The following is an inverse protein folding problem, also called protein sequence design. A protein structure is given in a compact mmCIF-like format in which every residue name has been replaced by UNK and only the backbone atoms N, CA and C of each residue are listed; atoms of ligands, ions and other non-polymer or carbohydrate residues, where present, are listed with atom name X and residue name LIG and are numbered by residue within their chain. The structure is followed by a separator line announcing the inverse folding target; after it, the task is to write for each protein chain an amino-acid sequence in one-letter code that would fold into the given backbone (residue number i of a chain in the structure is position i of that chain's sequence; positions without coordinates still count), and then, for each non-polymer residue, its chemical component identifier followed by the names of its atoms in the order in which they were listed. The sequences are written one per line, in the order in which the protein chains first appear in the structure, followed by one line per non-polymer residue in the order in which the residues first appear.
data_IF_118058516015
#
_entry.id   IF_118058516015
#
_cell.length_a   1.000
_cell.length_b   1.000
_cell.length_c   1.000
_cell.angle_alpha   90.00
_cell.angle_beta   90.00
_cell.angle_gamma   90.00
#
_symmetry.space_group_name_H-M   'P 1'
#
loop_
_entity.id
_entity.type
_entity.pdbx_description
1 polymer ?
#
# COMPACT_ATOMS: atom_id res chain seq x y z
N UNK A 1 14.23 3.25 -2.16
CA UNK A 1 13.09 3.08 -3.40
C UNK A 1 11.62 3.40 -3.53
N UNK A 2 10.86 3.86 -3.78
CA UNK A 2 9.91 3.92 -3.03
C UNK A 2 9.20 3.36 -4.15
N UNK A 3 8.01 2.37 -3.74
CA UNK A 3 7.07 2.03 -4.30
C UNK A 3 5.84 2.57 -4.83
N UNK A 4 6.53 3.06 -5.96
CA UNK A 4 5.10 4.11 -7.30
C UNK A 4 4.11 3.41 -7.13
N UNK A 5 3.98 2.30 -7.30
CA UNK A 5 3.04 1.61 -8.11
C UNK A 5 2.03 1.50 -6.29
N UNK A 6 2.42 1.25 -5.44
CA UNK A 6 1.44 1.42 -4.17
C UNK A 6 0.88 3.09 -4.35
N UNK A 7 1.57 4.00 -4.54
CA UNK A 7 1.25 5.32 -4.14
C UNK A 7 0.13 5.62 -4.90
N UNK A 8 0.47 5.41 -6.62
CA UNK A 8 -0.22 5.13 -7.79
C UNK A 8 -1.56 4.79 -7.58
N UNK A 9 -1.58 3.38 -7.43
CA UNK A 9 -2.86 2.70 -6.87
C UNK A 9 -3.81 3.95 -5.49
N UNK A 10 -3.10 4.26 -4.51
CA UNK A 10 -3.60 5.19 -3.95
C UNK A 10 -4.24 6.19 -4.42
N UNK A 11 -3.59 7.48 -5.40
CA UNK A 11 -3.43 8.24 -5.83
C UNK A 11 -4.93 7.64 -6.70
N UNK A 12 -4.78 7.26 -7.78
CA UNK A 12 -6.41 6.28 -8.42
C UNK A 12 -7.57 6.36 -7.60
N UNK A 13 -7.38 5.73 -6.40
CA UNK A 13 -8.42 5.49 -5.87
C UNK A 13 -8.80 6.71 -4.82
N UNK A 14 -8.52 7.92 -5.27
CA UNK A 14 -9.01 9.12 -4.79
C UNK A 14 -8.83 9.65 -2.86
N UNK A 15 -7.85 8.32 -2.44
CA UNK A 15 -7.47 8.50 -0.94
C UNK A 15 -6.30 9.09 -0.72
N UNK A 16 -6.38 9.81 0.22
CA UNK A 16 -4.80 10.13 1.02
C UNK A 16 -4.32 9.33 1.69
N UNK A 17 -3.57 9.13 2.34
CA UNK A 17 -2.15 7.98 3.08
C UNK A 17 -2.93 8.07 4.54
N UNK A 18 -3.31 9.04 5.39
CA UNK A 18 -3.90 8.65 6.32
C UNK A 18 -5.30 8.11 6.72
N UNK A 19 -5.91 8.34 5.51
CA UNK A 19 -7.40 7.37 4.98
C UNK A 19 -7.16 5.76 4.76
N UNK A 20 -5.87 5.46 4.24
CA UNK A 20 -5.42 3.99 4.44
C UNK A 20 -4.84 3.51 5.30
N UNK A 21 -4.20 4.45 6.23
CA UNK A 21 -3.63 3.78 7.50
C UNK A 21 -5.11 3.88 8.29
N UNK A 22 -6.16 4.54 8.25
CA UNK A 22 -7.29 4.75 8.99
C UNK A 22 -7.88 3.35 8.82
N UNK A 23 -8.33 3.00 7.11
CA UNK A 23 -8.77 1.83 6.95
C UNK A 23 -8.52 0.37 6.90
N UNK A 24 -6.68 0.34 7.35
CA UNK A 24 -6.12 -0.58 7.50
C UNK A 24 -5.75 -1.15 9.13
N UNK A 25 -6.36 0.39 9.76
CA UNK A 25 -5.95 -0.39 10.94
C UNK A 25 -5.07 0.00 12.08
N UNK A 26 -3.94 0.91 11.01
CA UNK A 26 -2.30 0.81 11.12
C UNK A 26 -1.83 2.77 11.43
N UNK A 27 -0.61 2.86 11.93
CA UNK A 27 -0.26 3.91 11.87
C UNK A 27 0.23 4.77 10.60
N UNK A 28 -0.07 6.01 10.51
CA UNK A 28 0.39 6.46 9.41
C UNK A 28 1.73 6.67 8.72
N UNK A 29 2.85 6.63 10.02
CA UNK A 29 3.99 5.99 9.46
C UNK A 29 4.20 4.83 9.13
N UNK A 30 3.90 3.94 9.36
CA UNK A 30 3.67 2.57 8.82
C UNK A 30 3.26 2.37 7.55
N UNK A 31 2.08 2.87 7.23
CA UNK A 31 1.74 2.77 5.85
C UNK A 31 2.83 3.27 5.22
N UNK A 32 3.14 4.90 5.01
CA UNK A 32 4.24 5.52 4.84
C UNK A 32 5.46 4.89 4.00
N UNK A 33 5.78 4.20 5.38
CA UNK A 33 6.94 3.05 5.36
C UNK A 33 6.68 2.39 3.86
N UNK A 34 5.65 1.57 3.78
CA UNK A 34 5.20 0.99 2.29
C UNK A 34 5.39 1.61 1.11
N UNK A 35 4.53 2.99 1.35
CA UNK A 35 4.95 3.70 -0.02
C UNK A 35 6.22 4.06 -0.27
N UNK A 36 7.55 4.41 0.68
CA UNK A 36 8.71 4.57 0.82
C UNK A 36 9.39 3.55 0.39
N UNK A 37 8.88 2.03 0.31
CA UNK A 37 9.31 0.92 -0.07
C UNK A 37 10.58 0.61 1.23
N UNK A 38 9.89 1.47 2.23
CA UNK A 38 11.68 0.82 3.22
C UNK A 38 10.80 -0.38 4.35
N UNK A 39 9.76 -0.96 4.37
CA UNK A 39 8.73 -2.20 4.41
C UNK A 39 7.82 -2.26 4.00
N UNK A 40 7.92 -3.98 3.91
CA UNK A 40 7.12 -4.42 3.05
C UNK A 40 5.36 -4.86 4.36
N UNK A 41 4.39 -4.60 3.71
CA UNK A 41 3.65 -5.10 4.40
C UNK A 41 3.29 -6.68 4.73
N UNK A 42 2.30 -6.76 5.94
CA UNK A 42 2.25 -8.62 5.84
C UNK A 42 1.20 -9.27 5.02
N UNK A 43 1.04 -10.24 4.21
CA UNK A 43 0.62 -10.60 3.17
C UNK A 43 -0.93 -9.95 3.72
N UNK A 44 -1.43 -10.68 5.00
CA UNK A 44 -2.75 -10.09 4.96
C UNK A 44 -3.32 -8.68 4.99
N UNK A 45 -2.00 -7.73 5.29
CA UNK A 45 -2.34 -6.37 5.20
C UNK A 45 -2.01 -6.10 3.74
N UNK A 46 -1.36 -6.76 2.73
CA UNK A 46 -1.00 -6.27 0.86
C UNK A 46 -2.23 -6.58 0.54
N UNK A 47 -3.35 -8.36 1.05
CA UNK A 47 -4.69 -8.15 0.69
C UNK A 47 -5.25 -7.02 0.90
N UNK A 48 -5.47 -6.76 2.08
CA UNK A 48 -6.58 -5.24 2.26
C UNK A 48 -6.15 -4.60 1.89
N UNK A 49 -5.06 -4.19 1.48
CA UNK A 49 -3.78 -2.91 1.05
C UNK A 49 -5.19 -3.21 -0.77
N UNK A 50 -4.68 -4.33 -1.04
CA UNK A 50 -5.26 -4.59 -2.81
C UNK A 50 -6.74 -3.96 -2.81
N UNK A 51 -7.71 -5.20 -1.79
CA UNK A 51 -9.10 -5.09 -1.77
C UNK A 51 -9.93 -3.33 -1.69
N UNK A 52 -8.95 -2.47 -0.65
CA UNK A 52 -9.11 -0.83 -0.31
C UNK A 52 -8.89 0.19 -1.31
N UNK A 53 -7.64 -0.56 -2.06
CA UNK A 53 -7.47 0.13 -3.16
C UNK A 53 -8.07 -0.56 -4.77
N UNK A 54 -9.26 -1.19 -4.83
CA UNK A 54 -9.32 -2.16 -5.82
C UNK A 54 -8.53 -2.29 -6.87
N UNK A 55 -7.56 -3.23 -6.64
CA UNK A 55 -6.44 -3.76 -7.68
C UNK A 55 -6.07 -5.01 -7.09
N UNK A 56 -4.82 -5.49 -7.37
CA UNK A 56 -4.66 -7.07 -7.03
C UNK A 56 -3.36 -6.35 -6.28
N UNK A 57 -2.77 -7.69 -5.04
CA UNK A 57 -1.21 -7.83 -4.70
C UNK A 57 -0.20 -7.58 -5.50
N UNK A 58 -0.29 -8.22 -6.84
CA UNK A 58 0.95 -7.77 -7.93
C UNK A 58 1.16 -6.75 -8.21
N UNK A 59 -0.74 -5.94 -8.66
CA UNK A 59 -0.20 -4.80 -9.05
C UNK A 59 0.41 -3.69 -8.11
N UNK A 60 0.33 -3.89 -6.74
CA UNK A 60 1.05 -2.82 -5.90
C UNK A 60 2.70 -3.67 -5.64
N UNK A 61 2.74 -5.00 -5.79
CA UNK A 61 4.27 -5.29 -5.73
C UNK A 61 5.02 -5.95 -6.69
N UNK A 62 4.54 -6.64 -7.50
CA UNK A 62 5.52 -7.41 -8.28
C UNK A 62 6.59 -7.07 -8.58
N UNK A 63 7.40 -6.36 -8.49
CA UNK A 63 9.41 -5.93 -8.41
C UNK A 63 9.98 -6.70 -6.87
N UNK A 64 8.97 -6.53 -5.94
CA UNK A 64 9.56 -6.90 -4.12
C UNK A 64 9.91 -8.49 -4.01
N UNK A 65 9.63 -8.89 -5.13
CA UNK A 65 9.61 -10.83 -5.33
C UNK A 65 10.73 -11.57 -6.34
N UNK A 66 11.41 -10.29 -6.68
CA UNK A 66 13.06 -10.92 -7.78
C UNK A 66 14.02 -11.18 -6.23
#
# INVERSE_FOLDING_TARGET
MNNEKLKKARENAGLKQHEVAKKLGITLTSYQRFEYGTRLPSLSTAFKLAEILGTSVDALFKNHFS
#
